data_IF_079797870176
#
_entry.id   IF_079797870176
#
_cell.length_a   1.000
_cell.length_b   1.000
_cell.length_c   1.000
_cell.angle_alpha   90.00
_cell.angle_beta   90.00
_cell.angle_gamma   90.00
#
_symmetry.space_group_name_H-M   'P 1'
#
loop_
_entity.id
_entity.type
_entity.pdbx_description
1 polymer ?
#
# COMPACT_ATOMS: atom_id res chain seq x y z
N UNK A 1 -41.56 9.88 28.25
CA UNK A 1 -40.33 9.88 29.16
C UNK A 1 -39.48 9.18 27.68
N UNK A 2 -38.66 9.84 27.07
CA UNK A 2 -37.98 9.99 25.47
C UNK A 2 -36.31 9.65 26.17
N UNK A 3 -36.26 8.37 25.76
CA UNK A 3 -34.95 7.69 26.13
C UNK A 3 -34.21 8.24 25.19
N UNK A 4 -33.01 9.02 25.64
CA UNK A 4 -31.73 9.51 24.86
C UNK A 4 -31.09 8.53 24.57
N UNK A 5 -30.96 8.37 23.04
CA UNK A 5 -29.66 7.24 22.39
C UNK A 5 -28.79 7.82 22.92
N UNK A 6 -27.76 6.69 23.17
CA UNK A 6 -26.41 7.27 23.56
C UNK A 6 -25.67 7.72 21.93
N UNK A 7 -25.28 8.48 21.27
CA UNK A 7 -24.40 8.46 20.25
C UNK A 7 -23.28 8.33 20.47
N UNK A 8 -22.56 7.20 20.57
CA UNK A 8 -21.28 7.10 20.60
C UNK A 8 -20.60 8.08 19.56
N UNK A 9 -20.20 9.30 19.29
CA UNK A 9 -19.47 9.79 19.12
C UNK A 9 -17.64 9.19 18.91
N UNK A 10 -17.11 8.12 18.30
CA UNK A 10 -16.27 7.85 17.90
C UNK A 10 -15.51 8.79 17.88
N UNK A 11 -14.57 9.40 18.81
CA UNK A 11 -13.59 10.79 18.56
C UNK A 11 -12.64 10.16 17.32
N UNK A 12 -12.87 10.29 16.49
CA UNK A 12 -11.67 10.32 15.04
C UNK A 12 -10.46 10.39 15.60
N UNK A 13 -9.73 9.25 15.85
CA UNK A 13 -8.52 9.45 16.42
C UNK A 13 -8.12 10.58 15.52
N UNK A 14 -6.87 11.78 15.98
CA UNK A 14 -5.90 12.25 14.87
C UNK A 14 -5.03 11.55 14.10
N UNK A 15 -5.39 11.08 12.63
CA UNK A 15 -4.39 10.56 12.28
C UNK A 15 -3.74 11.72 11.35
N UNK A 16 -2.31 10.86 11.21
CA UNK A 16 -1.73 11.45 10.62
C UNK A 16 -0.71 10.51 9.59
N UNK A 17 -0.45 11.05 8.35
CA UNK A 17 0.10 10.46 7.52
C UNK A 17 1.35 10.96 6.68
N UNK A 18 2.47 10.15 7.13
CA UNK A 18 3.80 10.88 7.05
C UNK A 18 4.32 10.14 6.12
N UNK A 19 5.81 10.73 5.78
CA UNK A 19 6.69 9.87 5.32
C UNK A 19 7.16 8.76 6.18
N UNK A 20 7.65 7.60 6.35
CA UNK A 20 8.04 6.63 7.18
C UNK A 20 9.99 7.21 7.14
N UNK A 21 10.01 6.65 8.47
CA UNK A 21 11.44 6.87 8.46
C UNK A 21 12.18 5.40 8.92
N UNK A 22 13.65 5.13 9.09
CA UNK A 22 13.89 3.37 9.03
C UNK A 22 13.37 3.28 10.75
N UNK A 23 13.47 4.37 10.99
CA UNK A 23 12.60 3.65 13.08
C UNK A 23 11.42 2.88 12.57
N UNK A 24 10.85 3.11 11.92
CA UNK A 24 9.15 2.82 11.70
C UNK A 24 9.33 1.07 11.17
N UNK A 25 10.30 0.27 10.56
CA UNK A 25 10.45 0.07 9.51
C UNK A 25 10.41 -1.33 10.88
N UNK A 26 10.80 -1.77 11.91
CA UNK A 26 10.38 -2.65 12.31
C UNK A 26 8.50 -2.80 13.12
N UNK A 27 8.11 -1.82 13.11
CA UNK A 27 6.08 -1.62 13.41
C UNK A 27 5.82 -1.82 12.32
N UNK A 28 6.23 -1.68 10.88
CA UNK A 28 5.53 -2.14 9.67
C UNK A 28 5.73 -3.29 9.04
N UNK A 29 7.09 -4.41 9.66
CA UNK A 29 7.12 -5.75 8.83
C UNK A 29 5.93 -6.33 9.66
N UNK A 30 5.20 -6.37 10.91
CA UNK A 30 4.27 -7.09 10.84
C UNK A 30 3.17 -7.07 9.94
N UNK A 31 2.79 -5.87 9.14
CA UNK A 31 1.99 -5.62 8.53
C UNK A 31 2.39 -5.87 7.31
N UNK A 32 3.50 -6.00 6.87
CA UNK A 32 3.95 -7.12 5.61
C UNK A 32 3.43 -8.66 5.62
N UNK A 33 3.33 -8.77 6.61
CA UNK A 33 3.36 -10.34 7.38
C UNK A 33 2.16 -10.77 6.40
N UNK A 34 1.07 -9.53 7.19
CA UNK A 34 -0.31 -9.96 6.63
C UNK A 34 -0.72 -9.61 5.11
N UNK A 35 -0.28 -8.65 4.50
CA UNK A 35 -0.74 -8.24 3.44
C UNK A 35 0.24 -9.79 2.53
N UNK A 36 1.38 -10.21 2.71
CA UNK A 36 1.50 -11.60 2.30
C UNK A 36 0.62 -12.63 2.40
N UNK A 37 0.45 -13.12 3.82
CA UNK A 37 -0.70 -13.74 3.77
C UNK A 37 -2.14 -13.72 3.54
N UNK A 38 -2.34 -12.51 3.04
CA UNK A 38 -3.49 -12.08 2.53
C UNK A 38 -3.75 -12.42 0.93
N UNK A 39 -2.26 -11.72 0.33
CA UNK A 39 -2.08 -12.10 -1.28
C UNK A 39 -2.54 -13.67 -1.18
N UNK A 40 -1.30 -14.39 -0.53
CA UNK A 40 -1.58 -15.90 -0.58
C UNK A 40 -2.89 -16.57 -0.81
N UNK A 41 -3.75 -16.18 0.40
CA UNK A 41 -5.24 -16.56 1.00
C UNK A 41 -6.01 -15.84 -0.60
N UNK A 42 -5.85 -14.82 -1.57
CA UNK A 42 -6.84 -14.81 -2.99
C UNK A 42 -6.22 -15.59 -3.58
N UNK A 43 -4.76 -16.08 -3.70
CA UNK A 43 -4.63 -16.72 -5.17
C UNK A 43 -2.86 -17.39 -4.76
N UNK A 44 -3.23 -18.78 -4.07
CA UNK A 44 -2.05 -19.19 -3.48
C UNK A 44 -1.21 -19.44 -4.90
N UNK A 45 -2.19 -19.81 -5.95
CA UNK A 45 -0.84 -20.43 -7.25
C UNK A 45 0.59 -19.26 -7.77
N UNK A 46 -0.33 -18.25 -7.65
CA UNK A 46 0.49 -16.73 -7.83
C UNK A 46 1.50 -15.92 -6.54
N UNK A 47 0.54 -16.64 -5.26
CA UNK A 47 1.62 -15.82 -4.76
C UNK A 47 2.28 -16.70 -3.24
N UNK A 48 2.88 -17.64 -4.03
CA UNK A 48 3.60 -18.76 -2.91
C UNK A 48 4.18 -18.04 -2.41
N UNK A 49 4.36 -17.80 -0.93
CA UNK A 49 5.87 -16.51 -0.02
C UNK A 49 6.06 -17.76 0.10
N UNK A 50 7.48 -17.85 0.33
CA UNK A 50 8.99 -18.54 1.00
C UNK A 50 8.44 -17.92 3.02
N UNK A 51 8.84 -19.06 4.27
CA UNK A 51 8.61 -18.95 5.02
C UNK A 51 9.19 -17.35 5.46
N UNK A 52 8.17 -16.63 6.41
CA UNK A 52 8.79 -15.00 6.95
C UNK A 52 9.21 -14.44 6.25
N UNK A 53 8.07 -13.81 5.12
CA UNK A 53 8.26 -12.90 3.91
C UNK A 53 9.24 -11.70 4.26
N UNK A 54 8.19 -11.36 5.36
CA UNK A 54 8.59 -9.78 5.84
C UNK A 54 10.18 -9.46 6.37
N UNK A 55 10.95 -10.86 6.32
CA UNK A 55 12.41 -10.62 6.53
C UNK A 55 13.07 -9.97 5.63
N UNK A 56 12.19 -10.19 4.15
CA UNK A 56 13.27 -10.19 3.26
C UNK A 56 13.10 -8.54 3.01
N UNK A 57 11.70 -7.70 3.58
CA UNK A 57 11.06 -6.90 3.45
C UNK A 57 12.21 -5.46 4.16
N UNK A 58 12.69 -5.91 5.09
CA UNK A 58 13.25 -5.26 6.37
C UNK A 58 14.42 -4.19 5.89
N UNK A 59 15.49 -4.65 4.91
CA UNK A 59 16.63 -4.45 4.76
C UNK A 59 15.95 -3.00 3.44
N UNK A 60 15.19 -4.00 2.76
CA UNK A 60 14.94 -2.94 1.18
C UNK A 60 13.75 -1.85 2.15
N UNK A 61 13.02 -1.79 3.00
CA UNK A 61 12.50 -0.79 3.36
C UNK A 61 13.20 0.14 4.28
N UNK A 62 14.33 -0.37 4.79
CA UNK A 62 15.26 0.99 5.40
C UNK A 62 15.77 1.44 4.33
N UNK A 63 16.18 0.63 3.03
CA UNK A 63 16.33 1.96 1.94
C UNK A 63 14.99 2.75 1.38
N UNK A 64 14.17 1.86 1.48
CA UNK A 64 13.40 2.96 0.49
C UNK A 64 13.04 4.11 1.41
N UNK A 65 13.17 4.14 2.85
CA UNK A 65 12.61 5.11 4.04
C UNK A 65 13.97 6.46 4.02
N UNK A 66 15.02 5.48 3.12
CA UNK A 66 16.22 6.65 2.83
C UNK A 66 16.50 7.39 1.69
N UNK A 67 15.67 6.74 0.32
CA UNK A 67 15.62 6.87 -1.02
C UNK A 67 14.80 8.19 -1.15
N UNK A 68 15.13 9.52 -1.48
CA UNK A 68 14.19 10.11 -1.68
C UNK A 68 13.67 10.21 -2.97
N UNK A 69 14.05 9.28 -3.53
CA UNK A 69 12.93 8.92 -4.97
C UNK A 69 12.04 7.64 -4.81
N UNK A 70 12.04 7.47 -3.33
CA UNK A 70 10.94 6.07 -3.23
C UNK A 70 10.00 7.10 -2.20
N UNK A 71 8.69 6.52 -2.52
CA UNK A 71 7.70 6.90 -1.92
C UNK A 71 6.99 6.08 -0.14
N UNK A 72 7.56 6.07 0.50
CA UNK A 72 7.39 5.06 1.77
C UNK A 72 6.43 6.01 2.58
N UNK A 73 5.28 5.59 2.92
CA UNK A 73 4.62 6.44 4.48
C UNK A 73 3.82 5.68 5.10
N UNK A 74 3.80 5.69 5.93
CA UNK A 74 3.08 5.58 7.17
C UNK A 74 1.64 6.28 8.27
N UNK A 75 0.62 5.66 8.44
CA UNK A 75 -0.25 6.09 8.87
C UNK A 75 -0.39 5.84 10.01
N UNK A 76 -0.28 7.08 11.37
CA UNK A 76 -0.08 6.86 12.99
C UNK A 76 -1.49 7.37 13.53
N UNK A 77 -1.57 6.61 14.53
CA UNK A 77 -3.11 7.32 15.45
C UNK A 77 -2.78 7.85 16.13
N UNK A 78 -2.88 8.42 17.19
CA UNK A 78 -2.56 8.80 19.07
C UNK A 78 -1.59 8.16 19.67
N UNK A 79 -0.64 8.28 20.13
CA UNK A 79 0.77 7.91 20.78
C UNK A 79 1.38 7.10 19.47
N UNK A 80 2.10 7.31 18.58
CA UNK A 80 2.61 6.89 17.57
C UNK A 80 2.72 5.11 17.56
N UNK A 81 1.40 4.93 17.47
CA UNK A 81 0.83 3.18 17.08
C UNK A 81 0.35 3.70 15.45
N UNK A 82 1.27 3.03 14.66
CA UNK A 82 1.22 2.73 13.11
C UNK A 82 -0.29 1.52 12.74
N UNK A 83 -1.01 2.22 11.42
CA UNK A 83 -2.16 1.35 11.65
C UNK A 83 -2.05 1.01 9.94
N UNK A 84 -1.18 2.06 9.05
CA UNK A 84 -1.33 1.62 8.06
C UNK A 84 0.47 1.93 7.46
N UNK A 85 0.47 1.54 5.95
CA UNK A 85 2.13 1.72 5.12
C UNK A 85 1.19 1.77 3.89
N UNK A 86 2.38 2.66 2.88
CA UNK A 86 2.00 2.53 1.86
C UNK A 86 3.60 2.01 1.15
N UNK A 87 4.38 1.76 0.30
CA UNK A 87 5.31 1.75 -0.24
C UNK A 87 5.08 1.36 -1.75
N UNK A 88 6.14 2.35 -2.58
CA UNK A 88 6.12 2.17 -3.63
C UNK A 88 7.76 3.12 -4.14
N UNK A 89 8.23 2.88 -5.84
CA UNK A 89 9.64 3.01 -5.82
C UNK A 89 9.59 3.43 -7.11
N UNK A 90 10.85 4.20 -7.66
CA UNK A 90 10.54 4.34 -9.69
C UNK A 90 11.10 2.97 -10.27
N UNK A 91 10.31 2.65 -11.00
CA UNK A 91 10.55 1.70 -11.20
C UNK A 91 11.72 2.03 -13.34
N UNK A 92 12.17 1.33 -14.36
CA UNK A 92 12.81 1.28 -14.85
C UNK A 92 12.01 1.02 -16.42
N UNK A 93 11.26 1.51 -17.40
CA UNK A 93 10.88 1.44 -18.15
C UNK A 93 11.45 0.51 -19.45
N UNK A 94 11.09 -0.79 -20.04
CA UNK A 94 11.89 -1.59 -21.35
C UNK A 94 12.34 -0.23 -22.01
N UNK A 95 13.33 -0.74 -22.53
CA UNK A 95 14.11 0.39 -24.11
C UNK A 95 13.75 0.80 -24.45
N UNK A 96 12.12 0.02 -25.28
CA UNK A 96 11.57 0.08 -26.49
C UNK A 96 10.40 1.28 -26.54
N UNK A 97 10.22 1.64 -25.22
CA UNK A 97 9.28 2.49 -24.77
C UNK A 97 9.71 4.02 -24.79
N UNK A 98 9.05 4.71 -25.35
CA UNK A 98 9.26 6.22 -24.68
C UNK A 98 8.92 6.60 -23.51
N UNK A 99 8.27 6.20 -23.08
CA UNK A 99 8.67 6.55 -21.22
C UNK A 99 9.73 5.51 -20.29
N UNK A 100 10.66 6.52 -19.83
CA UNK A 100 12.04 5.81 -19.26
C UNK A 100 11.49 5.25 -17.68
N UNK A 101 10.88 5.37 -16.90
CA UNK A 101 10.43 5.42 -16.12
C UNK A 101 9.24 5.50 -15.68
N UNK A 102 8.70 5.08 -14.41
CA UNK A 102 7.26 4.88 -14.06
C UNK A 102 7.57 4.94 -12.37
N UNK A 103 6.45 5.57 -11.48
CA UNK A 103 5.94 5.23 -10.13
C UNK A 103 5.62 3.64 -10.26
N UNK A 104 5.80 3.08 -9.27
CA UNK A 104 5.54 1.50 -8.62
C UNK A 104 4.90 1.44 -7.23
N UNK A 105 3.60 1.35 -6.83
CA UNK A 105 3.40 0.99 -5.40
C UNK A 105 3.63 -0.60 -5.35
N UNK A 106 4.21 -0.57 -4.80
CA UNK A 106 4.31 -2.29 -4.46
C UNK A 106 2.98 -2.54 -3.40
N UNK A 107 3.08 -2.32 -2.06
CA UNK A 107 1.97 -2.77 -1.18
C UNK A 107 1.22 -1.37 -0.54
N UNK A 108 0.03 -1.58 -0.39
CA UNK A 108 -0.73 -0.80 1.00
C UNK A 108 -1.49 -1.64 1.31
N UNK A 109 -1.68 -1.44 3.03
CA UNK A 109 -1.73 -2.48 4.05
C UNK A 109 -2.71 -1.09 5.37
N UNK A 110 -4.05 -1.49 5.18
CA UNK A 110 -4.64 -0.98 6.27
C UNK A 110 -5.01 -1.59 7.41
N UNK A 111 -4.61 -1.70 8.85
CA UNK A 111 -4.97 -2.90 9.99
C UNK A 111 -6.74 -2.74 9.84
N UNK A 112 -7.27 -4.04 9.89
CA UNK A 112 -8.68 -4.00 9.44
C UNK A 112 -9.55 -3.36 10.46
N UNK A 113 -8.94 -3.32 11.69
CA UNK A 113 -10.42 -2.30 12.49
C UNK A 113 -10.09 -0.12 12.19
N UNK A 114 -9.29 -0.40 11.24
CA UNK A 114 -8.73 1.14 10.72
C UNK A 114 -9.35 0.94 9.16
N UNK A 115 -9.84 0.14 8.63
CA UNK A 115 -10.59 0.21 7.02
C UNK A 115 -11.30 0.76 6.99
N UNK A 116 -12.57 1.20 5.94
CA UNK A 116 -13.09 1.40 5.43
C UNK A 116 -13.52 3.25 6.24
N UNK A 117 -12.82 3.78 6.70
CA UNK A 117 -12.56 5.62 7.17
C UNK A 117 -11.66 6.26 6.40
N UNK A 118 -11.14 5.71 4.71
CA UNK A 118 -10.25 6.29 3.95
C UNK A 118 -9.24 6.28 4.00
N UNK A 119 -8.61 5.95 4.73
CA UNK A 119 -7.44 5.93 4.90
C UNK A 119 -5.91 5.74 3.92
N UNK A 120 -6.63 4.18 3.01
CA UNK A 120 -5.98 4.08 1.98
C UNK A 120 -5.88 4.72 0.83
N UNK A 121 -7.50 5.30 0.66
CA UNK A 121 -7.49 6.32 -0.35
C UNK A 121 -6.76 7.68 -0.48
N UNK A 122 -6.75 8.52 0.80
CA UNK A 122 -5.66 9.81 1.25
C UNK A 122 -4.42 9.10 0.92
N UNK A 123 -3.64 7.83 1.38
CA UNK A 123 -1.69 7.19 0.86
C UNK A 123 -1.84 7.01 -0.10
N UNK A 124 -3.06 6.58 -0.81
CA UNK A 124 -2.55 6.51 -2.41
C UNK A 124 -2.80 7.87 -3.15
N UNK A 125 -3.30 8.70 -2.91
CA UNK A 125 -3.31 10.09 -3.66
C UNK A 125 -2.08 10.57 -3.40
N UNK A 126 -1.58 10.42 -1.98
CA UNK A 126 -0.34 11.57 -1.42
C UNK A 126 0.75 10.70 -2.59
N UNK A 127 0.49 9.45 -2.34
CA UNK A 127 1.83 8.68 -2.91
C UNK A 127 1.68 9.13 -4.66
N UNK A 128 0.50 9.52 -5.21
CA UNK A 128 0.43 9.67 -6.82
C UNK A 128 1.21 11.35 -6.91
N UNK A 129 1.02 12.06 -5.78
CA UNK A 129 1.20 13.38 -5.72
C UNK A 129 2.83 13.64 -5.16
N UNK A 130 2.95 12.58 -4.75
CA UNK A 130 4.85 12.46 -4.75
C UNK A 130 5.35 11.86 -5.67
N UNK A 131 4.74 11.12 -6.27
CA UNK A 131 5.43 10.96 -7.54
C UNK A 131 5.38 11.37 -9.10
N UNK A 132 4.50 12.67 -9.14
CA UNK A 132 4.56 13.88 -9.61
C UNK A 132 5.53 14.65 -9.17
N UNK A 133 6.20 14.87 -8.04
CA UNK A 133 6.74 16.09 -7.86
C UNK A 133 8.05 15.20 -7.75
N UNK A 134 8.30 14.09 -7.77
CA UNK A 134 9.81 13.15 -8.28
C UNK A 134 9.93 13.60 -9.86
N UNK A 135 8.57 13.74 -10.70
CA UNK A 135 8.91 14.13 -11.93
C UNK A 135 8.52 12.71 -12.89
N UNK A 136 7.87 11.87 -12.31
CA UNK A 136 7.70 10.58 -13.39
C UNK A 136 5.83 10.82 -13.81
N UNK A 137 5.66 10.24 -14.59
CA UNK A 137 4.36 10.63 -16.02
C UNK A 137 3.54 9.47 -15.44
N UNK A 138 3.75 8.67 -14.73
CA UNK A 138 2.82 7.24 -15.03
C UNK A 138 3.06 6.69 -13.42
N UNK A 139 1.88 6.27 -12.92
CA UNK A 139 2.08 5.33 -11.92
C UNK A 139 1.72 3.74 -12.04
N UNK A 140 2.06 3.17 -11.73
CA UNK A 140 1.40 1.63 -12.25
C UNK A 140 1.55 0.84 -10.45
N UNK A 141 0.23 0.03 -10.77
CA UNK A 141 0.66 -0.71 -9.49
C UNK A 141 -0.20 -2.28 -10.09
N UNK A 142 -0.46 -3.69 -9.28
CA UNK A 142 -0.70 -4.73 -9.83
C UNK A 142 -2.37 -5.04 -8.18
N UNK A 143 -3.22 -5.38 -9.06
CA UNK A 143 -3.92 -5.56 -7.87
C UNK A 143 -4.47 -7.04 -8.36
N UNK A 144 -4.57 -8.20 -7.37
CA UNK A 144 -5.02 -9.23 -7.79
C UNK A 144 -6.73 -9.08 -8.02
N UNK A 145 -7.07 -9.90 -9.39
CA UNK A 145 -8.18 -10.44 -10.06
C UNK A 145 -9.23 -10.20 -8.99
N UNK A 146 -8.92 -11.50 -7.44
CA UNK A 146 -10.28 -11.73 -6.74
C UNK A 146 -9.85 -10.55 -5.82
N UNK A 147 -9.41 -9.63 -5.67
CA UNK A 147 -9.06 -8.28 -4.71
C UNK A 147 -10.27 -6.95 -5.20
N UNK A 148 -11.40 -7.28 -5.23
CA UNK A 148 -12.25 -6.30 -5.94
C UNK A 148 -12.55 -5.10 -4.91
N UNK A 149 -12.17 -4.97 -3.76
CA UNK A 149 -11.91 -3.95 -2.69
C UNK A 149 -11.03 -3.18 -3.00
N UNK A 150 -9.90 -3.84 -3.11
CA UNK A 150 -8.91 -2.77 -3.64
C UNK A 150 -8.46 -2.32 -4.79
N UNK A 151 -9.62 -3.18 -6.13
CA UNK A 151 -9.64 -2.67 -6.96
C UNK A 151 -10.78 -1.27 -7.23
N UNK A 152 -11.27 -1.25 -6.89
CA UNK A 152 -12.50 -0.48 -6.24
C UNK A 152 -11.86 0.93 -5.88
N UNK A 153 -10.87 0.34 -4.79
CA UNK A 153 -9.96 1.29 -4.25
C UNK A 153 -9.46 2.72 -5.49
N UNK A 154 -8.60 1.57 -6.24
CA UNK A 154 -8.00 2.10 -6.66
C UNK A 154 -8.26 2.88 -8.51
N UNK A 155 -9.26 2.54 -8.39
CA UNK A 155 -10.52 2.93 -9.63
C UNK A 155 -10.55 4.34 -8.77
N UNK A 156 -11.58 4.29 -7.61
CA UNK A 156 -11.53 5.80 -7.07
C UNK A 156 -10.51 6.52 -6.94
N UNK A 157 -9.08 6.39 -6.93
CA UNK A 157 -8.31 7.30 -7.16
C UNK A 157 -7.61 7.05 -8.18
N UNK A 158 -8.24 6.93 -9.63
CA UNK A 158 -8.00 7.38 -11.02
C UNK A 158 -7.42 6.64 -12.09
N UNK A 159 -6.90 5.32 -11.14
CA UNK A 159 -5.99 4.10 -12.05
C UNK A 159 -7.48 3.71 -13.05
N UNK A 160 -6.90 2.79 -13.86
CA UNK A 160 -7.54 2.39 -14.47
C UNK A 160 -6.52 0.99 -15.06
N UNK A 161 -7.33 -0.19 -15.25
CA UNK A 161 -6.75 -2.03 -15.83
C UNK A 161 -6.18 -1.05 -16.92
N UNK A 162 -5.19 -2.06 -17.26
CA UNK A 162 -3.66 -1.27 -18.70
C UNK A 162 -3.57 -2.83 -18.78
N UNK A 163 -3.14 -3.85 -18.45
CA UNK A 163 -2.37 -4.94 -18.30
C UNK A 163 -3.64 -5.94 -17.70
N UNK A 164 -3.54 -7.60 -18.37
CA UNK A 164 -3.56 -8.79 -17.49
C UNK A 164 -2.75 -9.80 -17.95
N UNK A 165 -2.51 -10.29 -16.64
CA UNK A 165 -1.73 -11.21 -16.56
C UNK A 165 -2.43 -12.64 -16.36
N UNK A 166 -2.05 -13.42 -17.22
CA UNK A 166 -2.72 -14.77 -17.54
C UNK A 166 -2.09 -16.04 -16.81
N UNK A 167 -2.16 -16.63 -15.91
CA UNK A 167 -1.22 -17.41 -15.38
C UNK A 167 -1.97 -19.10 -15.34
N UNK A 168 -0.82 -19.93 -16.09
CA UNK A 168 -1.24 -21.48 -16.13
C UNK A 168 -0.22 -22.27 -15.20
N UNK A 169 -0.77 -23.33 -14.50
CA UNK A 169 0.09 -23.98 -13.44
C UNK A 169 0.29 -25.83 -14.36
N UNK A 170 1.36 -25.48 -14.72
CA UNK A 170 2.57 -26.65 -15.71
C UNK A 170 2.28 -28.34 -14.56
N UNK A 171 1.84 -28.93 -14.47
CA UNK A 171 1.57 -30.03 -13.60
C UNK A 171 2.93 -31.46 -13.97
#
# INVERSE_FOLDING_TARGET
MYGSSPYHSTRLAIMNIRPATPDDVPAVLPMVAKVCAFHEKLDPAKYGFRDQPERMYDRWLVTRAKDPRSVFLVAEVSAGKLVAFLVGTIEPEIGIYRLKEFGFIHDVWVEEKYRNEGIARQMVTLAVERFREIGVNQVRLDAACANQPARNLFAACGFRPSIVEMLIELT
#
